data_IF_732155708523
#
_entry.id   IF_732155708523
#
_cell.length_a   1.000
_cell.length_b   1.000
_cell.length_c   1.000
_cell.angle_alpha   90.00
_cell.angle_beta   90.00
_cell.angle_gamma   90.00
#
_symmetry.space_group_name_H-M   'P 1'
#
loop_
_entity.id
_entity.type
_entity.pdbx_description
1 polymer ?
#
# COMPACT_ATOMS: atom_id res chain seq x y z
N UNK A 1 -22.07 -4.25 -4.68
CA UNK A 1 -21.80 -3.80 -5.99
C UNK A 1 -20.54 -3.19 -5.78
N UNK A 2 -19.60 -2.66 -6.85
CA UNK A 2 -18.71 -2.23 -6.78
C UNK A 2 -18.84 -0.67 -5.93
N UNK A 3 -17.74 -0.49 -5.50
CA UNK A 3 -17.96 0.98 -4.98
C UNK A 3 -18.26 2.20 -6.14
N UNK A 4 -18.92 3.44 -5.78
CA UNK A 4 -19.04 4.21 -7.28
C UNK A 4 -17.74 5.22 -6.97
N UNK A 5 -17.40 5.35 -8.25
CA UNK A 5 -16.12 6.05 -8.27
C UNK A 5 -16.95 7.87 -7.21
N UNK A 6 -16.34 8.20 -6.40
CA UNK A 6 -16.54 9.58 -5.98
C UNK A 6 -15.64 10.35 -6.18
N UNK A 7 -15.45 11.95 -6.63
CA UNK A 7 -14.46 12.38 -6.67
C UNK A 7 -14.29 13.74 -5.20
N UNK A 8 -13.59 12.78 -4.21
CA UNK A 8 -13.53 13.22 -2.69
C UNK A 8 -11.53 13.56 -2.48
N UNK A 9 -10.79 14.25 -3.28
CA UNK A 9 -9.92 13.94 -3.08
C UNK A 9 -9.79 15.35 -1.74
N UNK A 10 -9.22 15.35 -0.27
CA UNK A 10 -8.72 16.18 0.43
C UNK A 10 -7.29 16.45 0.89
N UNK A 11 -6.87 17.56 1.18
CA UNK A 11 -5.88 17.89 1.64
C UNK A 11 -5.66 18.33 2.83
N UNK A 12 -5.15 18.15 4.04
CA UNK A 12 -4.68 18.77 4.84
C UNK A 12 -3.02 18.96 5.55
N UNK A 13 -3.38 20.50 5.32
CA UNK A 13 -2.00 20.50 5.41
C UNK A 13 -1.57 21.19 7.42
N UNK A 14 -2.35 20.98 8.03
CA UNK A 14 -2.64 21.95 9.14
C UNK A 14 -2.51 21.03 10.67
N UNK A 15 -3.22 19.85 10.20
CA UNK A 15 -3.52 18.61 11.98
C UNK A 15 -2.48 18.15 11.68
N UNK A 16 -1.23 17.72 11.60
CA UNK A 16 -0.17 16.64 11.46
C UNK A 16 1.34 17.44 11.31
N UNK A 17 2.04 16.28 11.38
CA UNK A 17 3.38 17.17 10.88
C UNK A 17 4.36 16.72 10.05
N UNK A 18 3.15 16.23 8.92
CA UNK A 18 3.53 16.41 7.57
C UNK A 18 1.81 16.49 7.02
N UNK A 19 2.30 16.69 5.38
CA UNK A 19 1.09 17.05 4.44
C UNK A 19 0.44 15.34 4.49
N UNK A 20 -1.07 15.77 4.18
CA UNK A 20 -1.66 14.54 4.04
C UNK A 20 -2.50 14.60 2.72
N UNK A 21 -2.62 14.15 1.92
CA UNK A 21 -3.53 14.00 0.24
C UNK A 21 -4.42 12.99 0.77
N UNK A 22 -5.38 12.93 0.99
CA UNK A 22 -6.33 11.69 0.98
C UNK A 22 -7.04 11.20 -0.64
N UNK A 23 -7.10 9.97 -0.91
CA UNK A 23 -8.17 9.51 -2.21
C UNK A 23 -7.23 9.90 -3.40
N UNK A 24 -6.16 10.50 -3.72
CA UNK A 24 -5.71 10.94 -5.22
C UNK A 24 -5.82 9.67 -5.82
N UNK A 25 -5.81 10.05 -6.94
CA UNK A 25 -5.81 9.31 -8.02
C UNK A 25 -4.83 9.49 -8.73
N UNK A 26 -4.92 7.70 -9.39
CA UNK A 26 -3.48 7.51 -10.15
C UNK A 26 -4.35 6.74 -11.59
N UNK A 27 -4.15 7.23 -12.31
CA UNK A 27 -4.55 6.60 -13.42
C UNK A 27 -3.90 5.17 -14.13
N UNK A 28 -4.69 4.31 -14.42
CA UNK A 28 -3.90 2.94 -15.24
C UNK A 28 -3.88 2.94 -16.55
N UNK A 29 -2.58 2.42 -17.10
CA UNK A 29 -2.62 2.46 -18.30
C UNK A 29 -3.47 1.82 -18.88
N UNK A 30 -4.10 0.50 -18.32
CA UNK A 30 -5.01 0.00 -18.65
C UNK A 30 -7.11 0.27 -18.84
N UNK A 31 -7.01 1.42 -18.43
CA UNK A 31 -8.03 2.39 -19.12
C UNK A 31 -8.86 2.20 -17.21
N UNK A 32 -8.09 1.94 -16.19
CA UNK A 32 -8.96 2.07 -15.08
C UNK A 32 -7.92 3.22 -13.90
N UNK A 33 -8.32 3.60 -12.60
CA UNK A 33 -7.80 3.94 -11.53
C UNK A 33 -8.14 3.56 -10.29
N UNK A 34 -6.73 3.81 -9.84
CA UNK A 34 -6.77 3.50 -8.31
C UNK A 34 -6.76 4.63 -7.37
N UNK A 35 -7.38 4.42 -6.09
CA UNK A 35 -6.72 5.52 -4.70
C UNK A 35 -6.02 5.16 -3.75
N UNK A 36 -5.49 6.50 -3.64
CA UNK A 36 -4.50 5.85 -2.94
C UNK A 36 -4.52 7.73 -1.53
N UNK A 37 -3.72 7.35 -0.82
CA UNK A 37 -3.14 8.24 0.59
C UNK A 37 -1.67 8.93 -0.15
N UNK A 38 -1.42 9.93 0.08
CA UNK A 38 0.29 10.69 -0.11
C UNK A 38 0.21 11.44 1.15
N UNK A 39 1.55 11.11 2.28
CA UNK A 39 1.97 11.72 3.17
C UNK A 39 3.63 11.81 2.48
N UNK A 40 3.47 13.44 2.90
CA UNK A 40 4.48 14.37 2.12
C UNK A 40 5.47 15.04 3.33
N UNK A 41 6.45 15.38 3.49
CA UNK A 41 7.38 16.47 4.75
C UNK A 41 6.93 17.84 4.26
N UNK A 42 6.51 18.76 4.96
CA UNK A 42 6.28 19.89 4.86
C UNK A 42 7.33 21.05 4.51
N UNK A 43 7.30 21.79 3.76
CA UNK A 43 8.34 22.15 3.27
C UNK A 43 9.54 21.85 2.70
N UNK A 44 9.63 20.80 2.30
CA UNK A 44 11.00 19.96 1.70
C UNK A 44 10.77 20.12 -0.12
N UNK A 45 12.17 20.30 -0.19
CA UNK A 45 12.20 19.68 -2.25
C UNK A 45 11.93 18.65 -2.59
N UNK A 46 11.65 17.81 -3.48
CA UNK A 46 11.36 16.68 -4.39
C UNK A 46 12.15 15.63 -3.18
N UNK A 47 11.08 14.50 -2.56
CA UNK A 47 11.90 13.70 -1.73
C UNK A 47 11.52 12.06 -2.44
N UNK A 48 12.31 11.03 -2.11
CA UNK A 48 12.17 9.86 -2.21
C UNK A 48 10.65 8.97 -1.81
N UNK A 49 9.60 8.45 -2.37
CA UNK A 49 8.88 8.29 -2.62
C UNK A 49 8.83 6.22 -1.33
N UNK A 50 7.88 6.23 -0.43
CA UNK A 50 7.71 4.70 -0.02
C UNK A 50 6.41 4.44 -0.19
N UNK A 51 6.33 3.20 -1.19
CA UNK A 51 4.83 3.05 -1.79
C UNK A 51 4.45 1.01 -1.16
N UNK A 52 3.03 1.95 -0.65
CA UNK A 52 2.40 0.29 -0.94
C UNK A 52 1.22 0.20 -1.68
N UNK A 53 0.93 -0.86 -2.18
CA UNK A 53 -0.69 -1.23 -2.57
C UNK A 53 -0.81 -2.80 -2.39
N UNK A 54 -2.10 -2.52 -1.87
CA UNK A 54 -2.62 -3.96 -1.12
C UNK A 54 -4.33 -3.97 -1.13
N UNK A 55 -4.53 -5.24 -0.15
CA UNK A 55 -6.12 -5.20 -0.31
C UNK A 55 -6.34 -4.74 1.42
N UNK A 56 -5.80 -4.32 2.55
CA UNK A 56 -6.50 -3.87 3.88
C UNK A 56 -6.79 -2.81 3.72
N UNK A 57 -7.22 -1.97 3.32
CA UNK A 57 -7.89 -0.93 3.13
C UNK A 57 -6.47 0.37 3.79
N UNK A 58 -6.34 1.33 2.94
CA UNK A 58 -5.84 2.39 2.89
C UNK A 58 -5.94 3.38 4.26
N UNK A 59 -7.32 3.67 4.82
CA UNK A 59 -7.68 4.35 6.01
C UNK A 59 -8.34 3.48 7.35
N UNK A 60 -7.13 1.85 7.33
CA UNK A 60 -7.75 1.43 8.41
C UNK A 60 -6.82 1.77 9.35
N UNK A 61 -7.28 2.19 10.51
CA UNK A 61 -6.57 2.75 11.28
C UNK A 61 -5.48 1.30 12.26
N UNK A 62 -4.28 1.28 12.26
CA UNK A 62 -3.41 0.00 13.16
C UNK A 62 -4.09 -0.22 14.31
N UNK A 63 -4.22 0.72 14.90
CA UNK A 63 -5.17 0.61 16.37
C UNK A 63 -6.51 -0.23 16.31
N UNK A 64 -7.37 -0.13 15.76
CA UNK A 64 -8.54 -0.09 15.83
C UNK A 64 -8.60 -1.71 15.32
N UNK A 65 -7.67 -1.61 14.36
CA UNK A 65 -7.76 -3.07 12.97
C UNK A 65 -7.45 -4.08 14.06
N UNK A 66 -5.95 -3.89 15.21
CA UNK A 66 -5.16 -5.12 15.59
C UNK A 66 -4.31 -4.36 17.27
N UNK A 67 -5.08 -4.19 18.15
CA UNK A 67 -4.62 -3.02 19.07
C UNK A 67 -3.65 -3.70 20.02
N UNK A 68 -3.78 -5.12 19.89
CA UNK A 68 -2.86 -5.92 21.22
C UNK A 68 -1.48 -5.65 20.27
N UNK A 69 -1.36 -5.97 18.71
CA UNK A 69 0.26 -5.66 18.51
C UNK A 69 -0.02 -4.39 18.06
N UNK A 70 -0.76 -3.41 17.99
CA UNK A 70 -0.09 -2.13 18.07
C UNK A 70 0.34 -1.41 19.13
N UNK A 71 -0.26 -1.94 20.42
CA UNK A 71 0.25 -1.87 22.34
C UNK A 71 2.29 -2.05 22.18
N UNK A 72 2.16 -3.03 21.57
CA UNK A 72 3.62 -3.66 21.11
C UNK A 72 4.38 -2.94 20.63
N UNK A 73 4.11 -2.06 19.23
CA UNK A 73 4.66 -1.04 18.27
C UNK A 73 5.72 0.37 19.15
N UNK A 74 7.08 0.24 18.41
CA UNK A 74 7.57 2.00 19.17
C UNK A 74 6.47 2.91 19.32
N UNK A 75 6.58 3.46 19.91
CA UNK A 75 6.25 4.77 19.66
C UNK A 75 6.00 6.03 18.81
N UNK A 76 7.65 5.61 18.41
CA UNK A 76 7.63 6.64 16.86
C UNK A 76 6.81 5.73 15.61
N UNK A 77 6.53 4.70 15.48
CA UNK A 77 5.46 4.08 14.33
C UNK A 77 3.97 4.07 15.20
N UNK A 78 3.57 5.47 16.29
CA UNK A 78 2.23 5.18 16.08
C UNK A 78 2.01 6.66 16.13
N UNK A 79 1.80 6.92 14.29
CA UNK A 79 1.47 8.44 13.92
C UNK A 79 -0.03 7.82 14.05
N UNK A 80 -1.01 9.76 14.07
CA UNK A 80 -2.78 9.04 13.78
C UNK A 80 -3.08 8.36 12.24
N UNK A 81 -1.75 7.99 11.21
CA UNK A 81 -2.02 6.95 10.15
C UNK A 81 -1.32 5.89 10.14
N UNK A 82 -0.78 5.55 11.14
CA UNK A 82 -0.37 4.30 11.02
C UNK A 82 -1.30 3.26 10.79
N UNK A 83 -0.83 2.44 9.85
CA UNK A 83 -2.11 1.19 9.26
C UNK A 83 -1.19 -0.40 9.27
N UNK A 84 -1.95 -1.36 9.64
CA UNK A 84 -1.13 -2.98 9.74
C UNK A 84 -0.33 -2.94 8.80
N UNK A 85 0.62 -3.66 8.87
CA UNK A 85 2.44 -3.88 8.07
C UNK A 85 2.37 -2.44 6.78
N UNK A 86 2.03 -1.64 6.84
CA UNK A 86 2.47 -0.28 5.59
C UNK A 86 3.78 0.45 6.81
N UNK A 87 4.38 1.26 6.04
CA UNK A 87 5.21 1.91 6.64
C UNK A 87 4.20 3.35 7.42
N UNK A 88 4.71 3.54 8.74
CA UNK A 88 4.32 4.93 9.64
C UNK A 88 4.33 6.06 8.69
N UNK A 89 3.58 6.72 8.34
CA UNK A 89 3.51 8.14 7.69
C UNK A 89 4.85 8.98 8.48
N UNK A 90 4.33 9.08 9.53
CA UNK A 90 4.75 10.14 10.66
C UNK A 90 6.44 9.70 10.69
N UNK A 91 7.08 8.76 10.85
CA UNK A 91 7.81 8.11 10.90
C UNK A 91 8.94 8.62 9.54
N UNK A 92 8.66 8.16 8.82
CA UNK A 92 9.03 8.28 7.67
C UNK A 92 9.01 9.84 6.93
N UNK A 93 7.75 10.54 7.22
CA UNK A 93 8.23 11.76 6.70
C UNK A 93 9.05 12.53 7.44
N UNK A 94 9.28 12.43 8.77
CA UNK A 94 10.44 12.92 9.28
C UNK A 94 11.73 12.95 8.86
N UNK A 95 11.73 11.59 8.32
CA UNK A 95 13.02 11.45 7.92
C UNK A 95 13.20 11.53 6.64
N UNK A 96 12.26 12.78 5.93
CA UNK A 96 13.05 12.91 4.37
C UNK A 96 12.35 12.23 3.29
N UNK A 97 11.40 11.24 3.91
CA UNK A 97 10.24 10.12 2.31
C UNK A 97 9.56 10.43 2.92
N UNK A 98 8.56 10.48 1.48
CA UNK A 98 6.84 10.63 0.96
C UNK A 98 6.36 8.90 1.38
N UNK A 99 4.98 9.08 1.59
CA UNK A 99 4.51 8.03 1.88
C UNK A 99 3.94 7.64 1.12
N UNK A 100 3.25 6.74 -0.04
CA UNK A 100 2.31 6.88 -0.88
C UNK A 100 1.39 5.15 -0.46
N UNK A 101 0.56 5.31 0.51
CA UNK A 101 -0.38 3.93 0.51
C UNK A 101 -1.47 3.58 -0.53
N UNK A 102 -1.88 2.89 -1.14
CA UNK A 102 -2.95 2.34 -2.61
C UNK A 102 -3.62 1.50 -2.26
N UNK A 103 -5.01 1.37 -2.53
CA UNK A 103 -6.20 0.48 -2.18
C UNK A 103 -5.97 -0.46 -3.56
N UNK A 104 -5.90 -1.52 -3.55
CA UNK A 104 -5.78 -2.65 -4.46
C UNK A 104 -7.23 -2.06 -5.08
N UNK A 105 -7.36 -2.98 -6.56
CA UNK A 105 -8.43 -2.75 -7.52
C UNK A 105 -9.72 -3.22 -6.94
N UNK A 106 -10.70 -2.52 -7.09
CA UNK A 106 -11.61 -3.64 -6.19
C UNK A 106 -12.24 -3.53 -4.77
N UNK A 107 -11.03 -2.20 -3.98
CA UNK A 107 -11.37 -2.19 -2.81
C UNK A 107 -11.61 -0.61 -2.74
N UNK A 108 -12.25 -0.31 -1.86
CA UNK A 108 -12.90 1.19 -1.01
C UNK A 108 -13.07 2.01 -2.34
N UNK A 109 -12.09 2.99 -2.88
CA UNK A 109 -12.88 3.98 -4.14
C UNK A 109 -12.01 3.49 -4.96
N UNK A 110 -11.34 2.21 -5.51
CA UNK A 110 -10.68 1.73 -6.27
C UNK A 110 -11.91 0.79 -7.21
N UNK A 111 -12.07 1.61 -8.51
CA UNK A 111 -13.05 0.58 -9.06
C UNK A 111 -12.47 -0.38 -9.53
N UNK A 112 -13.35 -1.54 -10.34
CA UNK A 112 -12.91 -3.04 -10.42
C UNK A 112 -13.14 -4.23 -9.81
N UNK A 113 -12.52 -5.12 -10.04
CA UNK A 113 -12.87 -6.58 -9.39
C UNK A 113 -11.14 -6.66 -8.27
N UNK A 114 -11.44 -7.15 -7.70
CA UNK A 114 -10.63 -7.16 -5.97
C UNK A 114 -10.07 -8.73 -6.44
N UNK A 115 -8.73 -9.26 -7.25
CA UNK A 115 -8.30 -10.77 -7.68
C UNK A 115 -7.03 -10.12 -6.77
N UNK A 116 -6.76 -10.51 -5.79
CA UNK A 116 -5.48 -10.27 -5.28
C UNK A 116 -4.47 -11.09 -5.53
N UNK A 117 -3.39 -10.49 -5.81
CA UNK A 117 -2.12 -11.08 -6.58
C UNK A 117 -2.10 -11.33 -8.29
N UNK A 118 -3.21 -11.17 -8.64
CA UNK A 118 -3.29 -11.34 -10.31
C UNK A 118 -2.35 -11.01 -11.00
N UNK A 119 -2.06 -11.41 -12.21
CA UNK A 119 -1.33 -10.49 -13.32
C UNK A 119 -2.01 -8.61 -13.41
N UNK A 120 -3.28 -8.92 -13.18
CA UNK A 120 -4.12 -7.23 -13.41
C UNK A 120 -2.93 -6.16 -12.13
N UNK A 121 -3.09 -6.91 -11.19
CA UNK A 121 -2.62 -6.10 -9.52
C UNK A 121 -1.56 -5.90 -10.17
N UNK A 122 -0.40 -6.57 -10.41
CA UNK A 122 0.70 -6.66 -10.69
C UNK A 122 1.00 -5.07 -11.45
N UNK A 123 0.41 -5.25 -13.10
CA UNK A 123 0.37 -4.22 -13.74
C UNK A 123 0.11 -2.97 -12.97
N UNK A 124 -1.10 -3.05 -12.47
CA UNK A 124 -1.38 -1.59 -11.65
C UNK A 124 -0.53 -1.21 -10.34
N UNK A 125 -0.09 -1.75 -10.00
CA UNK A 125 0.93 -1.73 -9.04
C UNK A 125 2.47 -1.04 -9.69
N UNK A 126 2.79 -1.80 -11.19
CA UNK A 126 3.97 -0.86 -11.87
C UNK A 126 3.17 0.84 -12.21
N UNK A 127 1.79 0.63 -12.49
CA UNK A 127 1.53 2.35 -12.85
C UNK A 127 1.22 3.54 -11.53
N UNK A 128 1.66 2.38 -10.14
CA UNK A 128 1.03 3.30 -9.17
C UNK A 128 2.71 3.70 -8.49
N UNK A 129 3.42 2.75 -9.18
CA UNK A 129 4.77 3.01 -8.82
C UNK A 129 5.70 4.48 -9.94
N UNK A 130 5.21 3.93 -11.06
CA UNK A 130 5.44 5.15 -12.06
C UNK A 130 5.20 6.32 -12.20
N UNK A 131 3.33 6.44 -11.48
CA UNK A 131 2.91 7.70 -11.07
C UNK A 131 3.56 8.53 -9.94
N UNK A 132 3.57 7.84 -9.14
CA UNK A 132 4.36 8.22 -7.56
C UNK A 132 6.02 8.67 -7.77
N UNK A 133 6.58 8.46 -8.48
CA UNK A 133 7.72 8.54 -9.54
C UNK A 133 7.61 9.97 -10.01
N UNK A 134 6.54 10.03 -10.96
CA UNK A 134 6.47 11.21 -12.04
C UNK A 134 6.00 12.69 -11.31
N UNK A 135 5.74 12.29 -9.82
CA UNK A 135 4.70 13.64 -9.29
C UNK A 135 6.03 14.83 -8.95
N UNK A 136 5.71 15.84 -8.89
CA UNK A 136 6.39 17.09 -8.67
C UNK A 136 7.70 17.23 -7.23
N UNK A 137 6.82 16.75 -6.07
CA UNK A 137 7.27 16.52 -4.99
C UNK A 137 8.03 15.03 -4.84
N UNK A 138 7.87 14.51 -5.81
CA UNK A 138 8.97 13.21 -5.73
C UNK A 138 10.42 13.19 -6.71
N UNK A 139 11.51 12.63 -6.06
CA UNK A 139 13.03 12.56 -6.77
C UNK A 139 12.70 11.89 -7.83
N UNK A 140 12.08 10.85 -8.68
CA UNK A 140 11.59 10.31 -8.38
C UNK A 140 12.26 8.49 -8.94
N UNK A 141 12.92 8.40 -7.16
CA UNK A 141 13.27 7.20 -6.56
C UNK A 141 12.18 6.62 -5.70
N UNK A 142 11.30 5.77 -6.28
CA UNK A 142 10.47 4.95 -5.68
C UNK A 142 11.14 3.80 -4.67
N UNK A 143 11.08 3.40 -3.38
CA UNK A 143 11.43 2.00 -2.50
C UNK A 143 10.01 1.43 -2.32
N UNK A 144 9.92 0.38 -1.92
CA UNK A 144 9.51 -0.65 -1.59
C UNK A 144 9.23 -1.48 -0.17
N UNK A 145 8.22 -1.12 0.84
CA UNK A 145 8.49 -1.40 1.85
C UNK A 145 7.45 -1.83 2.69
N UNK A 146 6.83 -2.78 3.23
CA UNK A 146 5.67 -3.32 3.81
C UNK A 146 5.86 -4.94 4.21
N UNK A 147 4.87 -5.93 5.01
CA UNK A 147 5.04 -6.52 5.47
C UNK A 147 4.37 -7.51 4.85
N UNK A 148 4.04 -8.83 4.46
CA UNK A 148 3.35 -9.97 4.64
C UNK A 148 2.81 -10.11 3.07
N UNK A 149 1.52 -9.29 2.80
CA UNK A 149 0.75 -9.08 1.48
C UNK A 149 1.90 -8.09 0.71
N UNK A 150 2.08 -7.12 1.44
CA UNK A 150 2.99 -6.41 1.15
C UNK A 150 4.14 -6.01 0.67
N UNK A 151 4.94 -7.37 1.16
CA UNK A 151 6.13 -7.80 0.92
C UNK A 151 5.99 -9.03 -0.08
N UNK A 152 4.67 -9.66 -0.55
CA UNK A 152 4.79 -10.85 -1.55
C UNK A 152 4.42 -9.70 -2.94
N UNK A 153 3.62 -9.09 -2.73
CA UNK A 153 3.90 -7.81 -4.28
C UNK A 153 4.58 -7.30 -4.67
N UNK A 154 5.93 -7.23 -3.70
CA UNK A 154 7.07 -6.98 -4.10
C UNK A 154 7.81 -7.68 -4.80
N UNK A 155 7.84 -8.85 -4.86
CA UNK A 155 8.42 -9.36 -5.89
C UNK A 155 7.99 -9.63 -7.25
N UNK A 156 6.59 -9.65 -7.32
CA UNK A 156 5.74 -9.79 -8.44
C UNK A 156 5.94 -8.46 -9.30
N UNK A 157 5.99 -7.15 -8.51
CA UNK A 157 6.02 -5.90 -9.34
C UNK A 157 7.00 -5.62 -9.78
N UNK A 158 8.40 -6.05 -9.00
CA UNK A 158 10.00 -5.93 -9.24
C UNK A 158 9.69 -6.56 -10.29
N UNK A 159 9.46 -7.69 -10.66
CA UNK A 159 10.06 -8.80 -12.07
C UNK A 159 9.43 -7.53 -12.97
N UNK A 160 8.19 -6.78 -13.04
CA UNK A 160 7.89 -5.93 -14.07
C UNK A 160 8.79 -4.92 -14.42
N UNK A 161 9.74 -4.92 -13.49
CA UNK A 161 10.76 -3.68 -13.58
C UNK A 161 9.95 -1.95 -14.00
N UNK A 162 9.31 -2.07 -13.65
CA UNK A 162 8.79 -0.31 -13.39
C UNK A 162 9.87 0.52 -13.86
N UNK A 163 9.44 2.00 -14.05
CA UNK A 163 10.11 2.91 -14.06
C UNK A 163 10.10 3.67 -12.50
N UNK A 164 11.66 4.02 -12.06
CA UNK A 164 11.34 4.92 -11.13
C UNK A 164 11.61 3.51 -9.85
N UNK A 165 11.31 2.67 -10.02
CA UNK A 165 11.33 1.48 -8.72
C UNK A 165 13.12 1.67 -8.72
N UNK A 166 13.45 2.20 -7.43
CA UNK A 166 15.30 2.22 -6.95
C UNK A 166 15.33 0.74 -5.89
N UNK A 167 14.56 0.66 -5.32
CA UNK A 167 14.65 -0.63 -4.05
C UNK A 167 13.68 -0.95 -3.50
N UNK A 168 13.54 -2.16 -2.97
CA UNK A 168 13.04 -2.96 -2.16
C UNK A 168 13.11 -3.30 -1.29
N UNK A 169 12.51 -3.82 -0.37
CA UNK A 169 12.20 -4.09 1.83
C UNK A 169 11.10 -4.91 1.60
N UNK A 170 11.50 -6.43 0.69
CA UNK A 170 10.13 -7.35 1.32
C UNK A 170 10.24 -7.77 2.62
N UNK A 171 9.68 -7.35 3.49
CA UNK A 171 9.42 -7.97 4.85
C UNK A 171 8.71 -9.15 4.96
N UNK A 172 9.45 -10.44 5.18
CA UNK A 172 8.54 -11.55 5.74
C UNK A 172 7.23 -11.72 4.59
N UNK A 173 7.55 -11.98 3.18
CA UNK A 173 6.98 -12.38 2.34
C UNK A 173 7.02 -13.01 1.32
N UNK A 174 5.66 -14.09 0.96
CA UNK A 174 5.94 -15.27 0.01
C UNK A 174 6.50 -14.64 -1.23
N UNK A 175 6.95 -15.81 -1.63
CA UNK A 175 7.49 -15.71 -3.29
C UNK A 175 6.61 -16.53 -4.44
N UNK A 176 6.57 -17.97 -3.40
CA UNK A 176 5.37 -18.63 -4.50
C UNK A 176 4.17 -19.13 -3.71
N UNK A 177 3.38 -18.87 -4.32
CA UNK A 177 1.54 -18.96 -3.47
C UNK A 177 1.42 -20.70 -3.29
N UNK A 178 2.04 -20.96 -4.13
CA UNK A 178 1.47 -22.72 -4.14
C UNK A 178 2.44 -23.60 -3.14
N UNK A 179 3.86 -23.00 -2.97
CA UNK A 179 4.63 -23.64 -1.63
C UNK A 179 4.67 -23.09 -0.79
N UNK A 180 4.38 -21.72 -0.49
CA UNK A 180 4.51 -21.22 0.52
C UNK A 180 3.29 -20.86 1.36
N UNK A 181 2.26 -20.83 0.70
CA UNK A 181 1.26 -20.31 0.92
C UNK A 181 -0.13 -21.42 0.92
N UNK A 182 -0.70 -21.99 -0.14
CA UNK A 182 -1.54 -22.58 -0.56
C UNK A 182 -1.33 -24.08 -0.22
N UNK A 183 -0.50 -25.05 -0.30
CA UNK A 183 -0.10 -26.15 -0.31
C UNK A 183 1.34 -26.23 0.33
N UNK A 184 1.77 -26.56 1.51
CA UNK A 184 2.84 -27.01 2.27
C UNK A 184 3.23 -28.97 2.12
N UNK A 185 4.30 -28.96 0.97
CA UNK A 185 4.50 -30.26 0.45
C UNK A 185 3.24 -30.89 -0.54
N UNK A 186 2.72 -29.60 -1.36
CA UNK A 186 1.30 -30.59 -1.80
C UNK A 186 -0.14 -30.76 -1.07
N UNK A 187 -0.18 -30.65 -0.01
CA UNK A 187 -1.42 -30.79 0.79
C UNK A 187 -2.07 -29.41 1.71
N UNK A 188 -2.85 -29.58 1.09
CA UNK A 188 -4.32 -28.39 0.83
C UNK A 188 -4.18 -27.93 2.37
N UNK A 189 -3.70 -26.54 2.74
CA UNK A 189 -3.26 -25.85 3.84
C UNK A 189 -4.35 -24.56 3.54
N UNK A 190 -5.74 -24.20 3.79
CA UNK A 190 -6.54 -23.26 3.73
C UNK A 190 -6.87 -22.49 4.60
N UNK A 191 -6.51 -23.10 6.34
CA UNK A 191 -7.51 -22.60 7.29
C UNK A 191 -7.12 -21.02 7.15
N UNK A 192 -5.76 -20.78 7.35
CA UNK A 192 -5.20 -19.58 7.08
C UNK A 192 -5.70 -18.37 6.08
N UNK A 193 -5.99 -18.96 5.02
CA UNK A 193 -6.54 -18.36 4.05
C UNK A 193 -7.77 -18.21 4.23
N UNK A 194 -8.79 -18.80 4.45
CA UNK A 194 -9.88 -18.18 5.05
C UNK A 194 -10.74 -17.49 5.72
N UNK A 195 -9.49 -17.72 7.07
CA UNK A 195 -8.96 -16.31 7.99
C UNK A 195 -8.96 -15.17 7.31
N UNK A 196 -7.43 -15.33 6.61
CA UNK A 196 -7.20 -13.92 6.09
C UNK A 196 -8.03 -13.50 5.19
N UNK A 197 -8.73 -14.16 4.56
CA UNK A 197 -9.90 -13.14 3.48
C UNK A 197 -10.76 -12.41 4.14
N UNK A 198 -11.42 -13.44 4.54
CA UNK A 198 -12.64 -13.17 5.89
C UNK A 198 -12.54 -12.11 6.96
N UNK A 199 -11.37 -12.14 7.74
CA UNK A 199 -10.97 -11.29 8.65
C UNK A 199 -10.06 -9.46 8.16
N UNK A 200 -9.17 -9.91 7.67
CA UNK A 200 -7.90 -9.15 6.95
C UNK A 200 -8.67 -8.12 5.07
N UNK A 201 -9.16 -9.10 4.56
CA UNK A 201 -9.25 -8.44 3.04
C UNK A 201 -10.98 -7.90 3.12
N UNK A 202 -11.69 -8.66 3.08
CA UNK A 202 -13.12 -8.29 2.81
C UNK A 202 -14.18 -7.60 4.04
N UNK A 203 -13.41 -6.92 4.97
CA UNK A 203 -13.62 -6.01 6.11
C UNK A 203 -13.81 -5.14 5.75
N UNK A 204 -12.88 -4.92 4.47
CA UNK A 204 -12.48 -3.33 4.41
C UNK A 204 -13.07 -2.66 2.55
#
# INVERSE_FOLDING_TARGET
MPNEYRDIVTVDETSFDYIFEQNVTVPLVSGGRIRCNVYRPRGAGPVPAIVTYGPYGKDTHYQDFHPQSFAEVSPQHKSAHAAWETPDPGFWTSHGYAVVRADEQGLGQSPGVLDTMSRDTSEAFCDVIEWAAGQAWSSGKVGLLGISYYAGSQWRVAARRPKGLAAMVPWEGMSDYYRDRCRHGGILSNAFIWFWWNRQVVTN
#
